data_IF_751706636597
#
_entry.id   IF_751706636597
#
_cell.length_a   1.000
_cell.length_b   1.000
_cell.length_c   1.000
_cell.angle_alpha   90.00
_cell.angle_beta   90.00
_cell.angle_gamma   90.00
#
_symmetry.space_group_name_H-M   'P 1'
#
loop_
_entity.id
_entity.type
_entity.pdbx_description
1 polymer ?
#
# COMPACT_ATOMS: atom_id res chain seq x y z
N UNK A 1 3.01 22.62 -27.96
CA UNK A 1 3.99 23.48 -27.47
C UNK A 1 4.85 23.80 -28.56
N UNK A 2 5.66 24.97 -28.66
CA UNK A 2 6.07 25.36 -29.87
C UNK A 2 7.26 25.34 -29.10
N UNK A 3 8.39 23.89 -29.76
CA UNK A 3 9.71 23.21 -29.75
C UNK A 3 10.70 24.58 -30.13
N UNK A 4 11.30 25.28 -28.70
CA UNK A 4 11.97 26.12 -29.05
C UNK A 4 13.42 25.02 -29.51
N UNK A 5 14.04 25.65 -30.31
CA UNK A 5 15.40 24.68 -30.96
C UNK A 5 16.39 25.75 -30.82
N UNK A 6 17.62 25.79 -30.26
CA UNK A 6 18.49 26.54 -30.31
C UNK A 6 19.32 26.51 -31.37
N UNK A 7 19.79 25.04 -32.05
CA UNK A 7 20.40 24.88 -33.21
C UNK A 7 20.74 23.52 -33.44
N UNK A 8 21.51 22.95 -34.52
CA UNK A 8 21.45 22.10 -34.69
C UNK A 8 23.23 21.69 -35.17
N UNK A 9 23.84 21.04 -34.21
CA UNK A 9 25.57 20.17 -34.58
C UNK A 9 25.54 18.74 -35.00
N UNK A 10 26.57 18.51 -35.10
CA UNK A 10 26.94 17.05 -35.62
C UNK A 10 28.08 16.79 -35.02
N UNK A 11 28.01 15.29 -34.58
CA UNK A 11 29.25 14.56 -34.04
C UNK A 11 29.79 14.10 -34.93
N UNK A 12 31.40 15.03 -34.44
CA UNK A 12 32.46 14.62 -35.51
C UNK A 12 32.91 12.89 -35.49
N UNK A 13 32.28 12.41 -34.77
CA UNK A 13 33.05 10.61 -34.61
C UNK A 13 31.93 10.20 -35.32
N UNK A 14 30.70 10.15 -34.99
CA UNK A 14 29.60 9.47 -35.55
C UNK A 14 28.65 9.69 -37.05
N UNK A 15 29.06 11.38 -37.30
CA UNK A 15 28.63 12.00 -38.03
C UNK A 15 26.98 12.05 -38.34
N UNK A 16 26.85 11.79 -37.14
CA UNK A 16 25.17 12.14 -36.63
C UNK A 16 24.85 13.74 -36.21
N UNK A 17 24.17 14.15 -36.70
CA UNK A 17 23.37 15.51 -36.46
C UNK A 17 22.35 15.80 -35.38
N UNK A 18 22.30 16.57 -34.36
CA UNK A 18 22.30 16.54 -33.01
C UNK A 18 21.67 17.97 -32.93
N UNK A 19 20.02 17.41 -32.87
CA UNK A 19 19.55 19.43 -32.21
C UNK A 19 19.66 19.72 -31.09
N UNK A 20 19.73 20.68 -30.74
CA UNK A 20 20.52 21.12 -29.33
C UNK A 20 19.05 22.29 -28.97
N UNK A 21 18.45 21.69 -27.53
CA UNK A 21 17.49 21.82 -27.39
C UNK A 21 17.68 22.72 -25.68
N UNK A 22 16.71 23.47 -25.46
CA UNK A 22 16.42 24.14 -23.84
C UNK A 22 16.46 22.54 -23.05
N UNK A 23 16.97 22.79 -22.40
CA UNK A 23 16.87 22.01 -20.79
C UNK A 23 15.65 22.47 -20.19
N UNK A 24 14.22 21.96 -20.60
CA UNK A 24 13.06 22.35 -20.01
C UNK A 24 12.80 22.33 -18.42
N UNK A 25 14.20 21.29 -17.90
CA UNK A 25 13.57 21.39 -16.51
C UNK A 25 14.95 22.18 -15.71
N UNK A 26 15.56 22.81 -16.26
CA UNK A 26 17.29 23.84 -15.73
C UNK A 26 16.34 24.28 -14.70
N UNK A 27 15.36 25.12 -14.78
CA UNK A 27 14.74 25.89 -13.44
C UNK A 27 14.39 24.75 -12.07
N UNK A 28 14.28 23.67 -12.35
CA UNK A 28 13.69 22.48 -11.49
C UNK A 28 15.35 21.78 -10.60
N UNK A 29 16.15 21.89 -10.97
CA UNK A 29 17.68 21.06 -10.84
C UNK A 29 18.00 21.75 -9.31
N UNK A 30 18.69 20.71 -8.52
CA UNK A 30 19.45 21.01 -7.17
C UNK A 30 20.02 20.54 -6.89
N UNK A 31 21.33 21.19 -6.16
CA UNK A 31 22.73 20.53 -5.77
C UNK A 31 21.78 19.26 -4.41
N UNK A 32 20.85 19.64 -3.33
CA UNK A 32 20.12 18.96 -2.64
C UNK A 32 19.76 17.60 -3.01
N UNK A 33 19.23 17.12 -4.56
CA UNK A 33 18.77 15.93 -4.82
C UNK A 33 19.95 15.22 -5.14
N UNK A 34 21.33 15.79 -5.48
CA UNK A 34 22.46 14.95 -5.70
C UNK A 34 22.83 14.97 -7.58
N UNK A 35 23.51 14.51 -8.22
CA UNK A 35 23.89 14.53 -9.77
C UNK A 35 23.20 13.30 -10.69
N UNK A 36 22.91 13.37 -11.69
CA UNK A 36 22.36 12.75 -12.58
C UNK A 36 23.77 11.90 -12.75
N UNK A 37 23.18 10.53 -13.02
CA UNK A 37 24.94 9.34 -13.44
C UNK A 37 25.23 9.70 -15.04
N UNK A 38 24.06 10.36 -15.64
CA UNK A 38 23.97 10.55 -16.98
C UNK A 38 24.29 11.56 -17.59
N UNK A 39 24.13 13.00 -17.21
CA UNK A 39 24.57 14.11 -17.59
C UNK A 39 25.23 14.66 -16.61
N UNK A 40 25.28 14.19 -15.72
CA UNK A 40 26.39 14.63 -14.90
C UNK A 40 25.81 16.38 -13.99
N UNK A 41 24.75 16.79 -14.58
CA UNK A 41 23.51 17.84 -14.31
C UNK A 41 23.21 17.55 -12.75
N UNK A 42 22.73 18.60 -11.92
CA UNK A 42 21.95 17.90 -10.51
C UNK A 42 20.82 17.75 -11.38
N UNK A 43 19.52 16.66 -10.58
CA UNK A 43 18.98 15.87 -10.60
C UNK A 43 17.94 17.18 -10.27
N UNK A 44 16.73 16.78 -10.93
CA UNK A 44 15.32 17.96 -10.70
C UNK A 44 14.48 17.50 -9.41
N UNK A 45 14.51 16.10 -8.77
CA UNK A 45 14.28 15.42 -7.82
C UNK A 45 14.84 14.65 -7.15
N UNK A 46 14.91 14.27 -5.72
CA UNK A 46 16.05 13.24 -5.41
C UNK A 46 16.22 12.00 -5.60
N UNK A 47 17.69 11.84 -6.66
CA UNK A 47 17.68 10.40 -7.59
C UNK A 47 17.00 11.14 -8.74
N UNK A 48 16.28 11.46 -9.19
CA UNK A 48 15.62 11.82 -10.14
C UNK A 48 15.87 12.75 -11.18
N UNK A 49 16.35 12.66 -12.48
CA UNK A 49 16.65 13.10 -13.34
C UNK A 49 15.47 13.32 -14.44
N UNK A 50 14.60 14.33 -15.03
CA UNK A 50 13.43 14.12 -15.70
C UNK A 50 13.94 14.24 -16.92
N UNK A 51 15.27 14.74 -17.59
CA UNK A 51 15.70 14.73 -18.91
C UNK A 51 16.53 13.20 -19.08
N UNK A 52 17.01 12.67 -18.39
CA UNK A 52 17.55 11.42 -18.39
C UNK A 52 16.62 10.03 -18.38
N UNK A 53 15.98 10.08 -17.07
CA UNK A 53 15.71 9.07 -16.45
C UNK A 53 14.64 8.29 -16.83
N UNK A 54 13.20 9.22 -17.71
CA UNK A 54 12.63 8.42 -18.12
C UNK A 54 12.81 7.79 -19.37
N UNK A 55 13.91 8.00 -20.02
CA UNK A 55 14.59 7.08 -21.64
C UNK A 55 15.02 5.91 -20.73
N UNK A 56 15.54 6.04 -19.13
CA UNK A 56 16.32 4.59 -18.71
C UNK A 56 15.23 3.80 -18.55
N UNK A 57 14.04 4.08 -18.21
CA UNK A 57 13.02 3.71 -16.98
C UNK A 57 11.90 3.18 -18.19
N UNK A 58 11.93 3.61 -19.38
CA UNK A 58 11.19 2.91 -20.76
C UNK A 58 12.21 2.18 -21.34
N UNK A 59 12.83 1.91 -21.09
CA UNK A 59 13.75 -0.01 -21.87
C UNK A 59 13.63 -0.97 -20.36
N UNK A 60 13.70 -2.15 -21.53
CA UNK A 60 13.66 -3.32 -20.35
C UNK A 60 12.36 -4.20 -20.23
N UNK A 61 11.02 -3.82 -20.46
CA UNK A 61 10.17 -4.57 -20.30
C UNK A 61 9.04 -4.05 -21.63
N UNK A 62 8.15 -4.97 -21.31
CA UNK A 62 7.02 -5.02 -22.53
C UNK A 62 5.51 -5.59 -22.21
N UNK A 63 4.54 -5.18 -22.15
CA UNK A 63 3.18 -5.97 -21.75
C UNK A 63 2.80 -6.64 -22.86
N UNK A 64 3.65 -7.11 -24.11
CA UNK A 64 3.11 -7.19 -25.55
C UNK A 64 1.70 -6.79 -25.67
N UNK A 65 0.95 -5.52 -25.39
CA UNK A 65 0.05 -4.72 -25.78
C UNK A 65 0.64 -3.21 -25.69
N UNK A 66 1.09 -3.20 -27.46
CA UNK A 66 1.52 -1.84 -27.62
C UNK A 66 1.02 -0.74 -27.32
N UNK A 67 -0.46 -0.26 -26.79
CA UNK A 67 -1.50 0.84 -26.85
C UNK A 67 -0.93 1.05 -25.01
N UNK A 68 -0.70 -0.28 -24.16
CA UNK A 68 -0.41 -0.34 -22.91
C UNK A 68 0.77 0.24 -22.78
N UNK A 69 2.36 -0.39 -23.38
CA UNK A 69 3.33 -0.05 -23.24
C UNK A 69 3.30 1.73 -23.47
N UNK A 70 2.75 2.24 -24.41
CA UNK A 70 3.19 3.33 -25.27
C UNK A 70 2.14 4.21 -23.95
N UNK A 71 0.98 3.73 -23.27
CA UNK A 71 0.52 4.64 -22.41
C UNK A 71 1.33 4.48 -20.96
N UNK A 72 1.49 3.29 -20.33
CA UNK A 72 2.42 3.79 -19.27
C UNK A 72 3.94 4.55 -19.83
N UNK A 73 4.49 4.26 -20.69
CA UNK A 73 6.09 5.11 -21.16
C UNK A 73 5.50 6.84 -21.38
N UNK A 74 3.90 7.23 -21.34
CA UNK A 74 3.49 8.66 -21.56
C UNK A 74 3.79 9.00 -20.09
N UNK A 75 3.22 8.02 -19.20
CA UNK A 75 3.36 8.78 -17.94
C UNK A 75 4.87 8.69 -16.86
N UNK A 76 5.53 7.39 -17.52
CA UNK A 76 7.45 7.68 -17.49
C UNK A 76 7.91 9.10 -17.52
N UNK A 77 7.63 9.49 -18.90
CA UNK A 77 7.76 10.95 -19.24
C UNK A 77 7.36 12.15 -18.39
N UNK A 78 6.06 12.00 -17.98
CA UNK A 78 5.26 12.61 -17.25
C UNK A 78 5.94 12.28 -15.58
N UNK A 79 6.65 11.89 -15.13
CA UNK A 79 6.89 11.66 -13.69
C UNK A 79 8.30 12.11 -13.28
N UNK A 80 7.70 12.85 -11.92
CA UNK A 80 8.32 14.21 -11.39
C UNK A 80 9.01 13.62 -10.28
N UNK A 81 9.02 12.52 -10.02
CA UNK A 81 10.37 11.68 -9.24
C UNK A 81 10.12 9.99 -9.17
N UNK A 82 11.30 10.07 -9.09
CA UNK A 82 11.66 8.20 -9.09
C UNK A 82 10.39 7.42 -7.99
N UNK A 83 9.75 7.81 -7.25
CA UNK A 83 8.85 7.07 -6.47
C UNK A 83 7.43 6.85 -7.48
N UNK A 84 7.43 7.98 -8.27
CA UNK A 84 6.09 8.00 -8.85
C UNK A 84 6.00 7.58 -9.94
N UNK A 85 7.34 6.96 -10.48
CA UNK A 85 7.27 6.08 -11.82
C UNK A 85 6.34 5.29 -11.70
N UNK A 86 5.26 5.22 -13.21
CA UNK A 86 4.56 3.57 -13.07
C UNK A 86 5.35 3.20 -14.11
N UNK A 87 5.13 1.60 -14.09
CA UNK A 87 5.69 0.83 -14.67
C UNK A 87 4.89 -0.45 -14.89
N UNK A 88 5.40 -1.11 -16.14
CA UNK A 88 4.43 -2.40 -15.92
C UNK A 88 5.34 -3.39 -15.10
N UNK A 89 4.44 -3.65 -14.35
CA UNK A 89 4.82 -5.15 -13.56
C UNK A 89 4.12 -6.26 -13.91
N UNK A 90 5.34 -7.49 -14.29
CA UNK A 90 5.05 -8.66 -14.93
C UNK A 90 4.27 -9.31 -13.63
N UNK A 91 3.54 -10.07 -13.68
CA UNK A 91 2.46 -10.36 -12.77
C UNK A 91 3.10 -11.82 -11.80
N UNK A 92 4.17 -12.54 -12.55
CA UNK A 92 4.80 -13.25 -12.02
C UNK A 92 5.43 -13.05 -10.76
N UNK A 93 6.06 -11.20 -10.77
CA UNK A 93 6.78 -10.79 -9.71
C UNK A 93 5.71 -10.71 -8.23
N UNK A 94 4.57 -10.76 -8.57
CA UNK A 94 3.14 -10.51 -7.57
C UNK A 94 3.26 -12.11 -7.00
N UNK A 95 3.76 -12.34 -5.83
CA UNK A 95 3.84 -13.20 -5.11
C UNK A 95 2.62 -13.55 -3.48
N UNK A 96 2.32 -14.22 -3.11
CA UNK A 96 1.54 -14.72 -1.90
C UNK A 96 0.47 -13.95 -2.35
N UNK A 97 -0.49 -13.92 -3.18
CA UNK A 97 -2.00 -13.82 -3.57
C UNK A 97 -2.72 -13.86 -2.53
N UNK A 98 -3.86 -12.86 -2.17
CA UNK A 98 -4.72 -13.51 -1.60
C UNK A 98 -5.75 -12.68 -1.16
N UNK A 99 -7.01 -12.92 -1.89
CA UNK A 99 -8.25 -12.29 -2.08
C UNK A 99 -8.55 -11.61 -0.44
N UNK A 100 -9.06 -9.79 -0.74
CA UNK A 100 -10.02 -9.80 0.55
C UNK A 100 -11.25 -10.00 -0.48
N UNK A 101 -12.48 -10.26 0.30
CA UNK A 101 -13.77 -10.43 0.51
C UNK A 101 -13.77 -8.81 1.13
N UNK A 102 -13.64 -7.43 1.21
CA UNK A 102 -14.62 -6.40 1.10
C UNK A 102 -15.78 -6.19 0.76
N UNK A 103 -16.46 -5.27 0.70
CA UNK A 103 -17.62 -4.35 0.26
C UNK A 103 -17.10 -3.99 -0.69
N UNK A 104 -15.75 -4.15 -0.94
CA UNK A 104 -15.36 -3.55 -2.41
C UNK A 104 -14.81 -4.86 -3.27
N UNK A 105 -15.58 -4.99 -4.32
CA UNK A 105 -15.06 -6.06 -5.35
C UNK A 105 -13.79 -6.00 -6.07
N UNK A 106 -13.03 -7.15 -5.92
CA UNK A 106 -11.87 -6.86 -7.08
C UNK A 106 -10.59 -6.64 -6.05
N UNK A 107 -10.29 -6.47 -5.07
CA UNK A 107 -8.89 -5.91 -4.35
C UNK A 107 -8.18 -7.09 -3.71
N UNK A 108 -7.03 -7.82 -4.22
CA UNK A 108 -6.17 -8.92 -4.13
C UNK A 108 -4.81 -8.34 -3.81
N UNK A 109 -4.85 -8.43 -2.44
CA UNK A 109 -3.49 -8.25 -1.66
C UNK A 109 -1.99 -9.11 -2.49
N UNK A 110 -0.76 -8.88 -2.67
CA UNK A 110 0.01 -9.64 -3.08
C UNK A 110 1.50 -8.87 -2.49
N UNK A 111 2.85 -9.38 -2.44
CA UNK A 111 3.69 -9.25 -2.35
C UNK A 111 4.49 -8.91 -3.45
N UNK A 112 5.10 -8.08 -3.92
CA UNK A 112 6.30 -7.75 -4.95
C UNK A 112 7.52 -8.06 -4.70
N UNK A 113 7.45 -8.77 -5.45
CA UNK A 113 9.23 -9.35 -4.88
C UNK A 113 10.25 -8.30 -5.49
N UNK A 114 10.50 -7.75 -6.56
CA UNK A 114 10.97 -6.60 -6.99
C UNK A 114 10.84 -5.10 -6.29
N UNK A 115 9.93 -5.02 -5.65
CA UNK A 115 9.37 -4.39 -4.49
C UNK A 115 9.47 -2.76 -5.18
N UNK A 116 8.86 -1.57 -4.76
CA UNK A 116 8.41 -0.96 -4.79
C UNK A 116 9.97 0.41 -4.64
N UNK A 117 9.91 1.38 -5.59
CA UNK A 117 10.57 2.20 -6.08
C UNK A 117 11.03 3.17 -4.37
N UNK A 118 11.99 3.39 -3.99
CA UNK A 118 12.36 4.18 -2.65
C UNK A 118 13.74 4.78 -3.01
N UNK A 119 13.68 6.00 -1.98
CA UNK A 119 15.20 6.75 -2.20
C UNK A 119 15.55 6.72 -0.81
N UNK A 120 16.92 6.35 -0.90
CA UNK A 120 17.61 6.61 0.33
C UNK A 120 18.61 7.49 0.66
N UNK A 121 19.11 7.59 1.35
CA UNK A 121 20.22 8.35 1.79
C UNK A 121 19.90 9.98 2.22
N UNK A 122 20.76 10.82 2.53
CA UNK A 122 20.71 12.35 2.27
C UNK A 122 20.49 12.85 1.62
N UNK A 123 20.43 14.39 1.77
CA UNK A 123 20.39 15.57 0.73
C UNK A 123 21.55 15.73 0.10
N UNK A 124 21.72 15.59 -1.12
CA UNK A 124 22.82 15.72 -2.27
C UNK A 124 23.30 14.18 -2.12
N UNK A 125 22.90 12.97 -1.82
CA UNK A 125 23.50 11.67 -1.99
C UNK A 125 22.51 10.68 -1.74
N UNK A 126 21.03 10.91 -2.68
CA UNK A 126 20.36 10.42 -2.70
C UNK A 126 20.30 9.09 -3.65
N UNK A 127 20.04 8.14 -3.38
CA UNK A 127 20.31 7.03 -4.30
C UNK A 127 18.70 6.42 -4.73
N UNK A 128 18.72 5.72 -6.03
CA UNK A 128 17.54 5.15 -6.24
C UNK A 128 17.76 3.57 -5.58
N UNK A 129 16.49 3.04 -5.15
CA UNK A 129 16.66 1.87 -4.03
C UNK A 129 15.05 1.08 -4.44
N UNK A 130 15.19 0.02 -4.53
CA UNK A 130 13.92 -0.86 -4.57
C UNK A 130 13.66 -1.70 -3.14
N UNK A 131 12.54 -1.94 -2.28
CA UNK A 131 12.16 -2.56 -1.67
C UNK A 131 10.86 -3.79 -1.57
N UNK A 132 11.13 -4.96 -1.33
CA UNK A 132 10.38 -5.97 -1.80
C UNK A 132 9.02 -5.15 -0.46
N UNK A 133 7.73 -5.52 -1.19
CA UNK A 133 6.76 -4.90 -0.69
C UNK A 133 5.13 -5.13 -0.55
N UNK A 134 4.21 -5.64 0.39
CA UNK A 134 2.93 -5.95 0.20
C UNK A 134 2.57 -4.77 -0.25
N UNK A 135 1.57 -4.70 -1.90
CA UNK A 135 0.73 -3.93 -2.50
C UNK A 135 -0.66 -4.69 -2.89
N UNK A 136 -1.75 -3.63 -3.18
CA UNK A 136 -2.80 -3.82 -3.21
C UNK A 136 -2.96 -4.02 -4.60
N UNK A 137 -3.72 -5.01 -5.33
CA UNK A 137 -4.27 -5.42 -6.81
C UNK A 137 -5.78 -4.56 -6.89
N UNK A 138 -6.00 -3.84 -8.02
CA UNK A 138 -7.24 -3.69 -8.13
C UNK A 138 -7.75 -3.69 -9.70
N UNK A 139 -8.11 -4.71 -9.49
CA UNK A 139 -8.97 -4.88 -10.74
C UNK A 139 -9.81 -3.86 -12.24
N UNK A 140 -9.18 -3.71 -13.53
CA UNK A 140 -9.56 -2.40 -13.96
C UNK A 140 -10.80 -3.10 -14.81
N UNK A 141 -11.98 -2.94 -14.23
CA UNK A 141 -13.42 -3.16 -15.31
C UNK A 141 -13.65 -2.28 -16.46
N UNK A 142 -12.64 -1.81 -16.90
CA UNK A 142 -11.95 -0.35 -18.06
C UNK A 142 -12.80 -1.12 -19.60
N UNK A 143 -13.31 -0.75 -20.42
CA UNK A 143 -13.21 -1.42 -21.66
C UNK A 143 -12.67 -0.90 -22.53
N UNK A 144 -11.96 0.67 -22.27
CA UNK A 144 -11.28 1.26 -22.95
C UNK A 144 -9.98 2.41 -21.95
N UNK A 145 -8.89 2.46 -22.52
CA UNK A 145 -7.45 2.91 -22.51
C UNK A 145 -8.03 4.70 -21.85
N UNK A 146 -8.61 4.89 -22.46
CA UNK A 146 -9.20 6.82 -21.97
C UNK A 146 -9.64 6.27 -19.75
N UNK A 147 -10.91 5.64 -20.05
CA UNK A 147 -10.81 5.62 -18.83
C UNK A 147 -9.86 5.20 -17.71
N UNK A 148 -9.08 4.60 -17.60
CA UNK A 148 -7.73 4.05 -17.25
C UNK A 148 -7.04 5.65 -17.05
N UNK A 149 -7.02 6.51 -18.24
CA UNK A 149 -6.09 7.65 -18.07
C UNK A 149 -6.91 8.30 -17.21
N UNK A 150 -8.08 8.70 -17.44
CA UNK A 150 -8.87 9.51 -16.42
C UNK A 150 -8.71 8.93 -15.14
N UNK A 151 -9.02 7.40 -14.77
CA UNK A 151 -8.43 7.04 -13.26
C UNK A 151 -7.19 7.72 -12.75
N UNK A 152 -6.20 6.82 -13.48
CA UNK A 152 -4.79 7.38 -13.00
C UNK A 152 -4.69 8.64 -12.50
N UNK A 153 -4.74 9.52 -13.40
CA UNK A 153 -4.88 11.37 -13.51
C UNK A 153 -5.51 11.77 -12.23
N UNK A 154 -7.06 11.19 -12.06
CA UNK A 154 -7.82 11.53 -10.52
C UNK A 154 -7.09 11.10 -9.87
N UNK A 155 -6.52 9.65 -9.55
CA UNK A 155 -5.97 9.07 -8.64
C UNK A 155 -4.74 9.70 -8.05
N UNK A 156 -3.70 9.67 -9.17
CA UNK A 156 -2.37 10.40 -8.76
C UNK A 156 -2.40 11.68 -7.94
N UNK A 157 -3.75 12.71 -8.42
CA UNK A 157 -3.64 13.72 -7.70
C UNK A 157 -4.61 13.74 -5.91
N UNK A 158 -4.73 12.25 -5.86
CA UNK A 158 -5.49 11.57 -4.13
C UNK A 158 -4.21 11.50 -4.10
N UNK A 159 -4.55 10.76 -2.31
CA UNK A 159 -4.11 10.01 -1.33
C UNK A 159 -2.91 8.75 -2.04
N UNK A 160 -3.44 8.02 -2.63
CA UNK A 160 -3.33 7.07 -3.12
C UNK A 160 -1.67 6.74 -4.07
N UNK A 161 -0.84 5.98 -3.99
CA UNK A 161 0.39 5.66 -4.85
C UNK A 161 0.18 4.34 -5.52
N UNK A 162 0.16 4.72 -7.37
CA UNK A 162 -0.52 3.76 -8.37
C UNK A 162 1.53 3.75 -8.45
N UNK A 163 1.78 2.20 -8.60
CA UNK A 163 3.25 1.51 -8.87
C UNK A 163 3.33 0.93 -10.07
N UNK A 164 2.27 0.64 -10.39
CA UNK A 164 2.18 0.04 -11.76
C UNK A 164 1.12 -0.49 -12.32
N UNK A 165 1.23 -1.01 -13.58
CA UNK A 165 0.16 -2.34 -14.55
C UNK A 165 0.46 -3.66 -14.48
N UNK A 166 -0.40 -4.43 -14.14
CA UNK A 166 -0.14 -5.67 -14.62
C UNK A 166 -1.67 -6.18 -15.01
N UNK A 167 -1.26 -7.64 -15.45
CA UNK A 167 -2.27 -8.36 -16.32
C UNK A 167 -2.01 -9.91 -16.11
N UNK A 168 -3.57 -10.13 -15.10
CA UNK A 168 -3.40 -11.66 -14.49
C UNK A 168 -3.12 -12.62 -15.91
N UNK A 169 -2.24 -13.48 -15.50
CA UNK A 169 -1.61 -14.46 -16.95
C UNK A 169 -2.76 -15.14 -17.36
N UNK A 170 -3.41 -15.69 -16.32
CA UNK A 170 -4.91 -16.54 -16.44
C UNK A 170 -6.18 -16.19 -16.93
N UNK A 171 -6.46 -15.16 -16.55
CA UNK A 171 -7.68 -14.32 -16.51
C UNK A 171 -7.59 -13.26 -17.87
N UNK A 172 -6.28 -12.95 -17.95
CA UNK A 172 -5.73 -11.65 -18.55
C UNK A 172 -6.20 -10.19 -18.81
N UNK A 173 -6.96 -10.17 -17.10
CA UNK A 173 -7.69 -8.93 -16.32
C UNK A 173 -6.38 -8.13 -16.58
N UNK A 174 -6.10 -7.37 -16.66
CA UNK A 174 -5.65 -5.79 -16.49
C UNK A 174 -6.13 -5.41 -14.88
N UNK A 175 -4.95 -5.37 -14.07
CA UNK A 175 -4.73 -4.44 -12.74
C UNK A 175 -3.92 -3.70 -12.54
N UNK A 176 -4.37 -2.75 -11.34
CA UNK A 176 -3.06 -1.50 -10.93
C UNK A 176 -2.95 -1.93 -10.02
N UNK A 177 -1.89 -1.93 -9.55
CA UNK A 177 -0.54 -2.15 -8.07
C UNK A 177 -0.51 -0.96 -7.74
N UNK A 178 -0.81 -0.98 -6.63
CA UNK A 178 -1.88 0.12 -5.90
C UNK A 178 -1.61 0.33 -4.33
N UNK A 179 -1.31 1.31 -3.47
CA UNK A 179 -0.74 1.35 -2.17
C UNK A 179 -2.01 2.45 -1.64
N UNK A 180 -3.48 2.08 -1.18
CA UNK A 180 -4.34 2.95 -1.05
C UNK A 180 -4.07 3.77 0.45
N UNK A 181 -3.18 3.17 0.97
CA UNK A 181 -2.91 3.91 2.69
C UNK A 181 -1.36 4.90 2.82
N UNK A 182 -0.87 4.78 1.68
CA UNK A 182 0.17 5.67 1.14
C UNK A 182 0.72 6.93 1.79
N UNK A 183 -0.51 8.31 1.87
CA UNK A 183 -0.65 9.01 2.68
C UNK A 183 -0.81 8.78 4.54
N UNK A 184 -0.98 7.85 4.37
CA UNK A 184 -1.16 7.21 6.24
C UNK A 184 -0.02 6.83 6.45
N UNK A 185 0.76 6.57 5.66
CA UNK A 185 2.54 6.20 6.35
C UNK A 185 3.23 7.08 6.90
N UNK A 186 3.77 7.27 8.03
CA UNK A 186 4.11 8.13 8.63
C UNK A 186 5.73 7.64 9.45
N UNK A 187 6.49 8.24 9.62
CA UNK A 187 7.78 7.90 10.20
C UNK A 187 7.48 7.71 11.54
N UNK A 188 7.31 8.34 12.25
CA UNK A 188 7.08 8.16 13.49
C UNK A 188 6.10 6.83 13.87
N UNK A 189 5.54 6.40 13.08
CA UNK A 189 4.36 5.17 13.73
C UNK A 189 5.52 3.67 13.23
N UNK A 190 7.08 4.25 13.26
CA UNK A 190 7.98 2.71 12.98
C UNK A 190 7.72 2.07 11.26
N UNK A 191 8.58 1.13 11.30
CA UNK A 191 8.97 0.65 10.01
C UNK A 191 8.23 -0.81 10.28
N UNK A 192 7.38 -1.18 9.32
CA UNK A 192 6.61 -2.46 9.13
C UNK A 192 7.70 -3.47 9.17
N UNK A 193 7.53 -4.55 9.89
CA UNK A 193 8.81 -5.48 9.65
C UNK A 193 8.67 -6.51 8.50
N UNK A 194 7.82 -6.69 8.26
CA UNK A 194 7.23 -7.28 6.70
C UNK A 194 7.79 -6.42 5.99
N UNK A 195 6.91 -5.12 4.93
CA UNK A 195 6.80 -4.44 3.64
C UNK A 195 8.89 -3.41 4.12
N UNK A 196 8.77 -3.38 4.94
CA UNK A 196 9.91 -2.63 5.42
C UNK A 196 10.02 -0.93 5.02
N UNK A 197 8.28 -0.77 4.73
CA UNK A 197 7.91 0.83 4.57
C UNK A 197 7.32 1.15 6.00
N UNK A 198 6.84 2.63 6.29
CA UNK A 198 6.57 3.43 7.38
C UNK A 198 5.37 2.63 7.27
N UNK A 199 4.79 2.55 8.79
CA UNK A 199 3.57 2.37 8.89
C UNK A 199 2.35 3.19 9.35
N UNK A 200 0.87 2.87 8.66
CA UNK A 200 0.17 3.37 8.84
C UNK A 200 -0.59 4.32 9.95
N UNK A 201 -0.27 3.32 10.90
CA UNK A 201 -0.79 3.73 12.46
C UNK A 201 0.47 3.24 13.44
N UNK A 202 0.47 3.86 14.74
CA UNK A 202 1.33 3.31 15.62
C UNK A 202 1.56 1.64 15.85
N UNK A 203 2.71 0.76 15.36
CA UNK A 203 3.01 -0.09 15.47
C UNK A 203 2.20 -1.10 14.30
N UNK A 204 1.53 -0.60 13.63
CA UNK A 204 0.52 -1.13 12.41
C UNK A 204 0.42 -0.65 11.00
N UNK A 205 0.75 -1.81 10.24
CA UNK A 205 0.98 -1.65 8.19
C UNK A 205 -0.57 -2.27 8.35
N UNK A 206 -1.42 -1.29 7.83
CA UNK A 206 -2.70 -1.40 6.59
C UNK A 206 -2.79 -2.65 5.70
N UNK A 207 -1.57 -2.74 5.46
CA UNK A 207 -1.36 -3.62 3.96
C UNK A 207 -0.81 -5.31 4.62
N UNK A 208 -0.14 -5.08 5.75
CA UNK A 208 0.71 -6.28 6.14
C UNK A 208 0.31 -7.09 7.01
N UNK A 209 -0.57 -6.28 8.14
CA UNK A 209 -0.63 -7.06 9.50
C UNK A 209 -2.58 -7.65 9.56
N UNK A 210 -3.02 -6.81 9.01
CA UNK A 210 -4.94 -7.36 9.09
C UNK A 210 -4.64 -9.32 8.70
N UNK A 211 -3.76 -9.43 7.44
CA UNK A 211 -3.85 -10.50 7.11
C UNK A 211 -3.34 -11.28 8.08
N UNK A 212 -2.37 -11.36 9.17
CA UNK A 212 -1.63 -11.83 9.89
C UNK A 212 -2.03 -12.00 11.19
N UNK A 213 -3.00 -11.47 12.00
CA UNK A 213 -3.36 -11.79 12.74
C UNK A 213 -3.51 -12.44 13.40
N UNK A 214 -2.27 -13.32 14.22
CA UNK A 214 -2.62 -15.12 15.11
C UNK A 214 -3.84 -14.77 15.42
N UNK A 215 -5.12 -16.00 15.09
CA UNK A 215 -6.00 -16.43 15.08
C UNK A 215 -5.71 -17.16 16.38
N UNK A 216 -6.65 -17.49 17.53
CA UNK A 216 -7.19 -18.43 18.43
C UNK A 216 -8.41 -18.53 17.42
N UNK A 217 -8.56 -19.82 17.57
CA UNK A 217 -10.32 -20.40 16.63
C UNK A 217 -11.09 -19.93 18.13
N UNK A 218 -12.70 -20.59 17.41
CA UNK A 218 -13.17 -20.25 17.85
C UNK A 218 -13.99 -21.72 18.09
N UNK A 219 -13.49 -22.49 17.10
CA UNK A 219 -14.23 -24.21 16.98
C UNK A 219 -14.93 -24.19 15.67
N UNK A 220 -15.70 -22.49 15.49
CA UNK A 220 -16.84 -22.31 14.32
C UNK A 220 -16.24 -21.54 13.51
N UNK A 221 -16.33 -22.62 12.05
CA UNK A 221 -15.65 -21.59 10.36
C UNK A 221 -16.61 -20.45 10.38
N UNK A 222 -17.92 -20.25 10.46
CA UNK A 222 -18.12 -19.18 10.79
C UNK A 222 -18.23 -17.65 11.66
N UNK A 223 -17.89 -18.33 12.83
CA UNK A 223 -17.59 -16.92 13.76
C UNK A 223 -16.45 -16.87 13.12
N UNK A 224 -15.35 -17.78 13.16
CA UNK A 224 -13.35 -17.60 12.60
C UNK A 224 -13.94 -16.62 11.83
N UNK A 225 -14.48 -16.73 10.20
CA UNK A 225 -14.92 -16.14 9.25
C UNK A 225 -15.14 -14.38 9.56
N UNK A 226 -16.07 -14.59 10.52
CA UNK A 226 -16.91 -13.24 11.54
C UNK A 226 -15.75 -12.41 11.76
N UNK A 227 -14.93 -12.98 12.46
CA UNK A 227 -13.42 -12.24 13.35
C UNK A 227 -12.95 -11.93 12.25
N UNK A 228 -12.40 -12.47 10.97
CA UNK A 228 -11.55 -12.64 10.25
C UNK A 228 -11.76 -10.94 9.28
N UNK A 229 -13.32 -11.27 9.02
CA UNK A 229 -13.30 -10.18 8.14
C UNK A 229 -13.62 -8.61 9.05
N UNK A 230 -13.06 -8.40 10.74
CA UNK A 230 -13.31 -7.57 11.13
C UNK A 230 -11.85 -7.36 11.28
N UNK A 231 -10.88 -7.87 11.35
CA UNK A 231 -9.34 -8.12 11.71
C UNK A 231 -9.27 -7.34 10.18
N UNK A 232 -9.48 -7.84 8.90
CA UNK A 232 -9.03 -7.19 7.74
C UNK A 232 -9.51 -5.88 7.62
N UNK A 233 -10.20 -5.64 8.34
CA UNK A 233 -11.34 -4.05 8.43
C UNK A 233 -10.30 -3.10 9.10
N UNK A 234 -9.52 -4.09 10.69
CA UNK A 234 -8.54 -2.75 11.65
C UNK A 234 -8.08 -2.12 10.91
N UNK A 235 -7.84 -0.59 11.61
CA UNK A 235 -7.02 0.11 11.41
C UNK A 235 -6.17 0.54 11.98
N UNK A 236 -5.77 -0.04 13.28
CA UNK A 236 -5.00 0.01 14.02
C UNK A 236 -4.74 -1.30 14.87
N UNK A 237 -3.34 -1.19 15.78
CA UNK A 237 -3.45 -2.69 16.65
C UNK A 237 -4.38 -2.93 17.83
N UNK A 238 -4.90 -1.49 17.92
CA UNK A 238 -5.98 -1.85 19.34
C UNK A 238 -7.37 -1.66 19.32
N UNK A 239 -7.80 -1.76 17.92
CA UNK A 239 -8.65 -1.93 17.25
C UNK A 239 -9.01 -3.50 16.87
N UNK A 240 -8.03 -4.27 16.97
CA UNK A 240 -7.87 -5.99 16.34
C UNK A 240 -8.72 -6.38 17.24
N UNK A 241 -10.38 -7.19 16.85
CA UNK A 241 -11.21 -8.23 16.98
C UNK A 241 -10.67 -9.28 17.28
N UNK A 242 -10.62 -9.87 18.09
CA UNK A 242 -9.95 -11.51 18.21
C UNK A 242 -10.98 -12.47 19.50
N UNK A 243 -11.06 -13.55 19.04
CA UNK A 243 -11.69 -14.48 19.76
C UNK A 243 -10.96 -14.39 21.22
N UNK A 244 -11.82 -14.73 22.60
CA UNK A 244 -11.52 -14.79 23.81
C UNK A 244 -12.12 -16.09 24.30
N UNK A 245 -11.07 -16.74 24.25
CA UNK A 245 -11.70 -18.35 25.24
C UNK A 245 -12.80 -18.04 26.36
N UNK A 246 -13.68 -18.82 26.73
CA UNK A 246 -14.69 -18.89 28.25
C UNK A 246 -14.02 -18.19 29.14
N UNK A 247 -13.10 -19.28 29.74
CA UNK A 247 -11.92 -19.53 30.69
C UNK A 247 -11.19 -17.96 30.73
N UNK A 248 -10.64 -17.73 29.76
CA UNK A 248 -10.47 -16.23 30.14
C UNK A 248 -10.72 -14.97 30.99
N UNK A 249 -12.09 -15.20 30.96
CA UNK A 249 -13.28 -14.72 31.65
C UNK A 249 -13.32 -15.04 32.90
N UNK A 250 -12.79 -14.42 34.10
CA UNK A 250 -12.76 -14.37 35.50
C UNK A 250 -14.25 -13.76 36.38
N UNK A 251 -14.34 -14.19 37.28
CA UNK A 251 -15.78 -13.32 38.25
C UNK A 251 -17.46 -13.05 37.52
N UNK A 252 -17.89 -13.67 36.39
CA UNK A 252 -18.58 -13.45 35.67
C UNK A 252 -19.87 -13.04 36.80
N UNK A 253 -20.84 -12.05 36.82
CA UNK A 253 -21.29 -11.58 37.24
C UNK A 253 -22.38 -10.40 36.58
N UNK A 254 -23.98 -11.22 36.60
CA UNK A 254 -24.86 -10.41 35.62
C UNK A 254 -25.13 -9.70 36.31
N UNK A 255 -25.44 -7.87 35.70
CA UNK A 255 -25.52 -6.94 36.00
C UNK A 255 -26.74 -6.25 36.11
N UNK A 256 -27.49 -6.93 34.66
CA UNK A 256 -28.87 -6.11 34.49
C UNK A 256 -29.52 -7.28 33.47
N UNK A 257 -30.68 -7.56 33.80
CA UNK A 257 -31.42 -8.08 32.51
C UNK A 257 -32.56 -7.82 31.61
N UNK A 258 -32.13 -7.24 30.72
CA UNK A 258 -33.57 -6.79 29.85
C UNK A 258 -34.41 -7.97 29.18
N UNK A 259 -35.20 -7.41 28.31
CA UNK A 259 -36.15 -8.58 27.40
C UNK A 259 -35.27 -8.94 26.35
N UNK A 260 -34.41 -8.46 26.10
CA UNK A 260 -33.49 -9.15 25.03
C UNK A 260 -32.26 -9.30 25.10
N UNK A 261 -31.63 -8.91 26.31
CA UNK A 261 -30.45 -9.29 26.74
C UNK A 261 -29.62 -9.58 28.11
N UNK A 262 -29.09 -10.27 28.41
CA UNK A 262 -28.40 -10.16 29.69
C UNK A 262 -26.85 -9.53 29.63
N UNK A 263 -26.72 -8.90 30.36
CA UNK A 263 -25.01 -8.22 30.54
C UNK A 263 -24.47 -8.26 31.91
N UNK A 264 -23.28 -9.15 31.61
CA UNK A 264 -22.80 -9.11 32.87
C UNK A 264 -20.98 -8.39 33.35
N UNK A 265 -20.68 -8.31 34.19
CA UNK A 265 -19.40 -7.53 34.26
C UNK A 265 -18.80 -8.91 34.42
N UNK A 266 -17.07 -8.95 33.77
CA UNK A 266 -16.05 -10.22 34.20
C UNK A 266 -14.87 -9.38 34.18
N UNK A 267 -13.78 -10.03 34.57
CA UNK A 267 -12.21 -10.15 34.15
C UNK A 267 -11.68 -10.56 33.03
N UNK A 268 -11.31 -9.70 32.21
CA UNK A 268 -10.65 -10.56 31.13
C UNK A 268 -9.92 -10.58 31.60
N UNK A 269 -8.26 -11.92 31.47
CA UNK A 269 -7.45 -12.53 32.19
C UNK A 269 -5.98 -11.53 31.67
N UNK A 270 -6.18 -12.05 29.65
CA UNK A 270 -5.27 -11.57 28.83
C UNK A 270 -5.25 -10.01 29.00
N UNK A 271 -6.28 -9.31 28.69
CA UNK A 271 -6.57 -7.78 28.92
C UNK A 271 -6.67 -7.44 27.74
N UNK A 272 -6.60 -6.15 27.16
CA UNK A 272 -6.88 -5.54 25.99
C UNK A 272 -5.21 -4.89 25.31
N UNK A 273 -5.01 -5.34 23.83
CA UNK A 273 -4.81 -4.38 22.82
C UNK A 273 -4.00 -3.62 23.11
N UNK A 274 -3.02 -2.59 23.14
CA UNK A 274 -2.62 -1.56 23.77
C UNK A 274 -1.10 -1.00 22.84
N UNK A 275 -1.04 0.36 22.73
CA UNK A 275 0.20 0.49 22.34
C UNK A 275 1.01 1.32 23.56
N UNK A 276 2.36 1.22 23.60
CA UNK A 276 2.87 1.83 24.44
C UNK A 276 3.85 3.11 23.44
N UNK A 277 4.50 3.98 23.96
CA UNK A 277 5.48 4.60 23.60
C UNK A 277 4.96 6.35 22.83
N UNK A 278 5.57 7.22 22.41
CA UNK A 278 5.17 8.30 22.19
C UNK A 278 6.89 8.82 20.65
N UNK A 279 6.25 9.66 19.98
CA UNK A 279 7.31 9.99 18.86
C UNK A 279 8.40 9.89 19.35
N UNK A 280 8.80 10.59 20.25
CA UNK A 280 9.91 10.80 20.35
C UNK A 280 10.96 9.14 20.55
N UNK A 281 10.22 8.17 21.69
CA UNK A 281 11.12 6.57 21.77
C UNK A 281 10.47 5.49 21.08
N UNK A 282 9.45 6.29 19.70
CA UNK A 282 8.96 4.93 18.85
C UNK A 282 7.72 4.39 19.86
N UNK A 283 6.79 3.73 19.02
CA UNK A 283 5.93 3.24 19.76
C UNK A 283 6.38 1.19 19.18
N UNK A 284 5.83 0.42 20.48
CA UNK A 284 5.96 -0.91 20.90
C UNK A 284 4.14 -1.40 20.89
N UNK A 285 4.48 -2.61 20.55
CA UNK A 285 2.81 -3.61 20.79
C UNK A 285 3.44 -3.73 22.39
N UNK A 286 1.94 -3.20 23.26
CA UNK A 286 1.36 -3.52 24.04
C UNK A 286 0.15 -4.44 24.86
N UNK A 287 -0.14 -5.00 25.66
CA UNK A 287 -1.19 -5.53 26.21
C UNK A 287 -1.51 -5.20 27.39
N UNK A 288 -2.22 -4.56 27.80
CA UNK A 288 -2.90 -4.66 29.03
C UNK A 288 -2.85 -5.24 30.08
N UNK A 289 -2.62 -5.87 31.20
CA UNK A 289 -3.11 -6.67 31.91
C UNK A 289 -4.75 -6.82 32.27
N UNK A 290 -5.01 -7.63 32.93
CA UNK A 290 -6.58 -8.19 33.29
C UNK A 290 -7.15 -6.98 33.35
N UNK A 291 -8.13 -6.49 32.97
CA UNK A 291 -9.09 -5.17 32.96
C UNK A 291 -10.76 -6.25 32.97
N UNK A 292 -11.58 -5.13 33.53
CA UNK A 292 -13.23 -5.37 33.73
C UNK A 292 -13.41 -5.28 32.55
N UNK A 293 -14.80 -5.84 32.11
CA UNK A 293 -15.65 -5.97 30.63
C UNK A 293 -16.87 -6.58 31.12
N UNK A 294 -17.49 -5.87 29.86
CA UNK A 294 -18.65 -6.22 30.20
C UNK A 294 -18.89 -6.93 29.13
N UNK A 295 -19.99 -7.93 29.57
CA UNK A 295 -20.35 -9.17 28.69
C UNK A 295 -21.97 -8.70 28.17
N UNK A 296 -22.15 -8.76 26.99
CA UNK A 296 -23.36 -8.94 26.48
C UNK A 296 -23.60 -9.84 25.57
N UNK A 297 -25.16 -10.49 26.09
CA UNK A 297 -25.64 -12.10 25.32
C UNK A 297 -26.24 -11.07 24.03
N UNK A 298 -25.76 -12.01 23.03
CA UNK A 298 -26.83 -11.67 21.89
C UNK A 298 -27.98 -13.07 21.72
N UNK A 299 -29.01 -12.39 21.30
CA UNK A 299 -30.52 -12.80 20.94
C UNK A 299 -30.47 -13.68 19.48
N UNK A 300 -30.17 -14.75 19.73
CA UNK A 300 -30.04 -15.58 18.32
C UNK A 300 -29.72 -17.24 18.92
N UNK A 301 -30.20 -17.92 17.96
CA UNK A 301 -30.12 -19.42 18.40
C UNK A 301 -28.32 -19.68 17.49
N UNK A 302 -27.87 -20.64 17.93
CA UNK A 302 -26.59 -21.01 17.92
C UNK A 302 -26.67 -21.53 16.18
N UNK A 303 -28.04 -21.71 15.42
CA UNK A 303 -27.86 -22.62 14.54
C UNK A 303 -28.43 -21.61 13.27
N UNK A 304 -28.26 -20.27 13.38
CA UNK A 304 -28.50 -19.64 12.13
C UNK A 304 -27.85 -18.20 11.82
N UNK A 305 -26.69 -17.80 13.19
CA UNK A 305 -25.71 -17.01 13.33
C UNK A 305 -26.23 -15.93 12.60
N UNK A 306 -28.00 -14.76 13.07
CA UNK A 306 -28.28 -13.94 12.71
C UNK A 306 -27.26 -12.44 13.99
N UNK A 307 -27.30 -13.56 14.84
CA UNK A 307 -26.43 -12.45 15.94
C UNK A 307 -25.34 -12.04 14.99
N UNK A 308 -24.81 -11.93 14.25
CA UNK A 308 -23.09 -11.27 13.73
C UNK A 308 -23.50 -10.23 12.91
N UNK A 309 -24.68 -9.84 12.32
CA UNK A 309 -25.33 -9.01 12.22
C UNK A 309 -25.36 -8.16 13.35
N UNK A 310 -25.72 -8.02 14.57
CA UNK A 310 -25.53 -7.13 15.47
C UNK A 310 -24.03 -6.54 15.34
N UNK A 311 -23.09 -7.50 15.34
CA UNK A 311 -21.55 -7.04 15.56
C UNK A 311 -21.29 -6.45 14.56
N UNK A 312 -21.39 -6.81 13.00
CA UNK A 312 -20.94 -5.84 11.75
C UNK A 312 -21.65 -4.68 11.36
#
# INVERSE_FOLDING_TARGET
>A
MQYVVYGITQNPETKQYIVVIPDEFSSRRSGLNGKCISCGQYNTSPAWCQSCDPWRTTQGWTSKNENIDNFIKELQFKATGYEKVIEWIPFNNLINLQEINKSEPGLVLATWDKGVREIKGESGKCIQSRTMSSVDLMELNYSTLELLEKFITVHMQKVYRIHGITQNTETGQYMLVIDFYNDKRKSVNGICGHCKRYNTNPVWCQICDPPKVDQKTSGDKNIDNCIREFQLKATSFENVVEWIPYNRLDNIKEINRGGFSIVYSSTWLDGKRTVKGDDSLGYVQHRKKSCEVALKTLSGSQTNYEFLNEVS
#
